data_IF_483560349773
#
_entry.id   IF_483560349773
#
_cell.length_a   1.000
_cell.length_b   1.000
_cell.length_c   1.000
_cell.angle_alpha   90.00
_cell.angle_beta   90.00
_cell.angle_gamma   90.00
#
_symmetry.space_group_name_H-M   'P 1'
#
loop_
_entity.id
_entity.type
_entity.pdbx_description
1 polymer ?
#
# COMPACT_ATOMS: atom_id res chain seq x y z
N UNK A 1 -3.71 -15.22 -8.89
CA UNK A 1 -3.57 -14.59 -7.85
C UNK A 1 -4.31 -13.61 -7.84
N UNK A 2 -5.49 -13.54 -7.07
CA UNK A 2 -6.25 -12.39 -6.70
C UNK A 2 -5.68 -11.21 -6.47
N UNK A 3 -5.35 -10.39 -7.11
CA UNK A 3 -4.94 -9.30 -7.01
C UNK A 3 -5.71 -8.20 -5.87
N UNK A 4 -5.25 -8.31 -4.64
CA UNK A 4 -6.88 -7.28 -3.40
C UNK A 4 -5.88 -6.09 -3.63
N UNK A 5 -6.49 -4.98 -4.18
CA UNK A 5 -6.43 -3.69 -3.40
C UNK A 5 -6.54 -3.46 -2.00
N UNK A 6 -6.17 -3.19 -1.32
CA UNK A 6 -5.65 -2.74 -0.44
C UNK A 6 -5.43 -0.87 0.08
N UNK A 7 -6.22 -0.43 0.78
CA UNK A 7 -6.50 1.38 0.99
C UNK A 7 -5.31 1.63 2.69
N UNK A 8 -4.77 2.59 2.46
CA UNK A 8 -4.25 3.26 3.75
C UNK A 8 -3.84 4.31 3.15
N UNK A 9 -3.87 5.55 4.55
CA UNK A 9 -4.01 6.78 4.46
C UNK A 9 -2.42 6.88 4.34
N UNK A 10 -1.98 8.13 4.70
CA UNK A 10 -0.66 8.76 4.63
C UNK A 10 -0.37 8.58 6.48
N UNK A 11 -1.19 8.77 7.28
CA UNK A 11 -1.07 8.47 8.81
C UNK A 11 -0.43 7.21 9.17
N UNK A 12 -1.58 5.83 8.89
CA UNK A 12 -1.12 5.02 8.87
C UNK A 12 -0.09 4.75 8.09
N UNK A 13 0.22 5.00 7.07
CA UNK A 13 1.68 4.77 6.27
C UNK A 13 2.63 4.81 6.93
N UNK A 14 2.92 6.18 7.55
CA UNK A 14 4.01 6.55 8.11
C UNK A 14 3.72 6.36 9.52
N UNK A 15 3.45 5.83 10.39
CA UNK A 15 2.80 4.51 11.60
C UNK A 15 3.76 2.95 11.54
N UNK A 16 3.10 2.63 10.13
CA UNK A 16 2.77 1.33 10.02
C UNK A 16 3.93 0.65 8.43
N UNK A 17 4.67 1.62 8.10
CA UNK A 17 5.29 1.08 7.02
C UNK A 17 6.27 0.38 6.51
N UNK A 18 7.11 -0.68 6.90
CA UNK A 18 7.41 -2.02 7.33
C UNK A 18 6.34 -2.89 6.69
N UNK A 19 5.26 -2.81 7.54
CA UNK A 19 4.33 -4.07 7.63
C UNK A 19 2.94 -4.08 6.35
N UNK A 20 3.14 -1.98 5.73
CA UNK A 20 2.48 -2.19 4.65
C UNK A 20 2.92 -2.77 3.88
N UNK A 21 4.28 -2.46 3.65
CA UNK A 21 5.59 -3.02 2.58
C UNK A 21 5.98 -4.45 2.84
N UNK A 22 5.45 -5.18 3.35
CA UNK A 22 5.69 -6.32 3.79
C UNK A 22 4.65 -7.31 2.84
N UNK A 23 3.50 -6.59 3.24
CA UNK A 23 2.15 -7.08 2.40
C UNK A 23 2.05 -6.45 1.08
N UNK A 24 3.02 -5.67 0.60
CA UNK A 24 3.03 -5.56 -0.83
C UNK A 24 3.95 -6.32 -1.57
N UNK A 25 5.31 -6.72 -0.88
CA UNK A 25 6.03 -8.19 -0.95
C UNK A 25 5.06 -9.31 -1.39
N UNK A 26 4.30 -9.78 -0.48
CA UNK A 26 3.24 -10.63 -0.57
C UNK A 26 2.76 -10.68 -1.39
N UNK A 27 2.17 -9.11 -2.41
CA UNK A 27 1.35 -9.42 -3.38
C UNK A 27 0.30 -8.44 -3.66
N UNK A 28 0.30 -7.73 -2.32
CA UNK A 28 -1.15 -6.69 -2.75
C UNK A 28 -0.76 -5.87 -3.35
N UNK A 29 -1.62 -4.99 -3.47
CA UNK A 29 -1.50 -3.94 -4.31
C UNK A 29 -1.85 -3.04 -3.66
N UNK A 30 -1.47 -1.27 -2.67
CA UNK A 30 -2.19 -0.67 -1.52
C UNK A 30 -2.11 0.40 -2.10
N UNK A 31 -3.44 1.34 -2.17
CA UNK A 31 -3.91 2.58 -2.60
C UNK A 31 -3.49 3.46 -1.16
N UNK A 32 -2.59 4.71 -1.56
CA UNK A 32 -2.24 5.50 -0.35
C UNK A 32 -3.50 6.63 -0.12
N UNK A 33 -3.61 7.32 0.27
CA UNK A 33 -4.39 8.35 0.25
C UNK A 33 -3.93 9.05 0.98
N UNK A 34 -4.46 10.58 0.84
CA UNK A 34 -3.89 11.99 1.69
C UNK A 34 -5.18 12.46 1.50
N UNK A 35 -6.23 12.95 2.49
CA UNK A 35 -7.38 13.80 2.95
C UNK A 35 -8.22 12.70 2.23
N UNK A 36 -8.13 11.26 2.15
CA UNK A 36 -9.63 10.79 1.52
C UNK A 36 -9.21 10.66 0.10
N UNK A 37 -7.91 11.13 -0.59
CA UNK A 37 -8.30 11.53 -1.83
C UNK A 37 -7.08 10.56 -2.08
N UNK A 38 -6.84 9.47 -3.31
CA UNK A 38 -6.18 8.72 -3.48
C UNK A 38 -4.78 9.47 -4.26
N UNK A 39 -3.45 9.37 -3.59
CA UNK A 39 -2.09 9.94 -3.90
C UNK A 39 -1.32 9.56 -4.32
N UNK A 40 -1.07 7.95 -3.84
CA UNK A 40 0.13 7.49 -4.57
C UNK A 40 -0.52 5.69 -4.54
N UNK A 41 0.45 4.56 -5.21
CA UNK A 41 0.24 3.15 -5.16
C UNK A 41 0.99 2.40 -4.68
N UNK A 42 1.43 1.34 -4.09
CA UNK A 42 2.45 0.62 -3.68
C UNK A 42 1.99 -0.55 -4.49
N UNK A 43 2.80 -0.83 -5.91
CA UNK A 43 2.69 -2.06 -6.01
C UNK A 43 4.19 -2.83 -5.88
N UNK A 44 4.11 -4.49 -5.89
CA UNK A 44 5.20 -5.17 -6.03
C UNK A 44 6.37 -4.79 -6.75
N UNK A 45 7.58 -5.08 -6.58
CA UNK A 45 8.59 -4.78 -8.02
C UNK A 45 9.69 -6.58 -7.82
N UNK A 46 9.19 -6.40 -8.57
CA UNK A 46 10.37 -7.57 -9.56
C UNK A 46 11.76 -7.01 -9.78
N UNK A 47 13.27 -7.46 -9.69
CA UNK A 47 14.26 -7.15 -10.60
C UNK A 47 13.89 -8.12 -11.94
#
# INVERSE_FOLDING_TARGET
>A
MEESVKFTNVRELKAKTSAVLRRVEEGDTVLVTTHGRPTAMLVPVSE
#
